data_IF_855106520041
#
_entry.id   IF_855106520041
#
_cell.length_a   1.000
_cell.length_b   1.000
_cell.length_c   1.000
_cell.angle_alpha   90.00
_cell.angle_beta   90.00
_cell.angle_gamma   90.00
#
_symmetry.space_group_name_H-M   'P 1'
#
loop_
_entity.id
_entity.type
_entity.pdbx_description
1 polymer ?
#
# COMPACT_ATOMS: atom_id res chain seq x y z
N UNK A 1 -16.06 8.86 1.86
CA UNK A 1 -15.12 8.16 2.34
C UNK A 1 -13.63 8.57 1.69
N UNK A 2 -12.74 9.85 2.56
CA UNK A 2 -11.37 10.38 1.61
C UNK A 2 -10.53 9.65 2.06
N UNK A 3 -10.40 8.76 1.46
CA UNK A 3 -8.80 7.89 1.29
C UNK A 3 -8.03 8.94 0.99
N UNK A 4 -7.14 9.35 1.87
CA UNK A 4 -5.73 10.57 1.41
C UNK A 4 -4.47 9.67 1.22
N UNK A 5 -4.01 8.99 0.32
CA UNK A 5 -3.00 8.25 0.17
C UNK A 5 -2.19 9.17 0.71
N UNK A 6 -0.65 8.83 1.05
CA UNK A 6 0.52 9.23 1.58
C UNK A 6 1.54 9.65 0.06
N UNK A 7 1.74 10.76 -0.23
CA UNK A 7 2.35 11.45 -1.45
C UNK A 7 3.86 10.50 -1.36
N UNK A 8 4.91 10.48 -2.04
CA UNK A 8 6.15 9.89 -1.88
C UNK A 8 7.20 10.52 -1.35
N UNK A 9 6.80 12.04 -0.90
CA UNK A 9 7.45 12.89 -0.16
C UNK A 9 7.38 12.41 1.03
N UNK A 10 5.92 11.87 1.58
CA UNK A 10 5.50 12.00 2.89
C UNK A 10 6.03 10.33 3.06
N UNK A 11 6.25 9.56 2.51
CA UNK A 11 6.82 7.78 2.72
C UNK A 11 8.20 8.02 2.39
N UNK A 12 9.15 8.97 2.23
CA UNK A 12 10.29 9.55 2.16
C UNK A 12 10.69 10.00 3.85
N UNK A 13 10.06 11.14 3.71
CA UNK A 13 10.14 11.90 5.52
C UNK A 13 9.63 10.55 6.52
N UNK A 14 9.12 9.44 6.44
CA UNK A 14 8.44 8.26 6.91
C UNK A 14 10.07 7.25 7.37
N UNK A 15 10.95 7.35 6.67
CA UNK A 15 12.15 6.34 6.79
C UNK A 15 11.73 4.75 6.25
N UNK A 16 10.61 4.60 5.27
CA UNK A 16 10.74 3.62 4.64
C UNK A 16 11.65 3.23 4.38
N UNK A 17 12.35 1.63 4.68
CA UNK A 17 13.12 0.56 4.18
C UNK A 17 12.59 -0.51 3.41
N UNK A 18 13.42 -0.63 2.26
CA UNK A 18 13.49 -2.07 1.31
C UNK A 18 13.25 -3.27 2.20
N UNK A 19 12.54 -3.98 1.78
CA UNK A 19 12.05 -5.57 2.21
C UNK A 19 11.29 -5.43 3.82
N UNK A 20 10.70 -4.01 4.15
CA UNK A 20 10.47 -4.31 5.08
C UNK A 20 8.78 -4.61 5.24
N UNK A 21 8.32 -4.83 6.50
CA UNK A 21 6.51 -4.62 6.25
C UNK A 21 6.01 -3.73 7.08
N UNK A 22 5.27 -3.07 6.61
CA UNK A 22 4.70 -2.02 6.88
C UNK A 22 3.09 -2.20 6.81
N UNK A 23 2.22 -1.94 8.10
CA UNK A 23 0.84 -1.72 7.79
C UNK A 23 0.24 -0.25 7.09
N UNK A 24 -0.42 -0.72 6.20
CA UNK A 24 -1.08 0.29 5.26
C UNK A 24 -2.36 0.49 5.47
N UNK A 25 -3.43 1.66 4.87
CA UNK A 25 -4.20 1.19 4.41
C UNK A 25 -4.12 1.71 2.75
N UNK A 26 -4.89 1.14 2.14
CA UNK A 26 -5.02 1.14 0.32
C UNK A 26 -6.36 1.20 0.17
N UNK A 27 -6.66 1.82 -1.44
CA UNK A 27 -8.00 1.43 -2.00
C UNK A 27 -7.55 -0.61 -2.56
N UNK A 28 -8.63 -1.34 -2.00
CA UNK A 28 -9.00 -2.16 -2.43
C UNK A 28 -10.29 -2.36 -3.39
N UNK A 29 -9.79 -2.37 -4.70
CA UNK A 29 -11.06 -2.60 -6.14
C UNK A 29 -11.44 -4.36 -5.43
N UNK A 30 -12.25 -3.95 -5.40
CA UNK A 30 -13.28 -5.32 -5.44
C UNK A 30 -13.48 -5.94 -7.13
N UNK A 31 -12.78 -7.08 -7.67
CA UNK A 31 -13.01 -6.82 -9.28
C UNK A 31 -14.44 -7.81 -9.42
N UNK A 32 -15.18 -8.35 -8.60
CA UNK A 32 -16.12 -8.57 -8.83
C UNK A 32 -17.78 -8.01 -8.54
N UNK A 33 -17.31 -6.91 -7.49
CA UNK A 33 -18.68 -5.93 -7.39
C UNK A 33 -18.23 -4.51 -8.07
N UNK A 34 -17.23 -4.23 -8.32
CA UNK A 34 -16.47 -3.00 -9.00
C UNK A 34 -16.74 -2.17 -7.91
N UNK A 35 -16.55 -2.42 -6.57
CA UNK A 35 -16.69 -1.44 -5.33
C UNK A 35 -15.25 -1.41 -5.16
N UNK A 36 -14.61 -0.12 -5.00
CA UNK A 36 -13.57 0.28 -4.23
C UNK A 36 -14.24 0.34 -3.11
N UNK A 37 -12.98 -0.35 -1.83
CA UNK A 37 -13.27 -0.15 -0.43
C UNK A 37 -12.43 0.19 0.27
N UNK A 38 -11.53 0.85 1.17
CA UNK A 38 -10.88 0.80 2.41
C UNK A 38 -10.10 -0.21 2.83
N UNK A 39 -8.86 -0.70 2.49
CA UNK A 39 -8.94 -1.83 2.96
C UNK A 39 -7.46 -1.74 4.38
N UNK A 40 -7.54 -2.42 5.16
CA UNK A 40 -6.04 -2.35 6.21
C UNK A 40 -5.10 -3.59 6.06
N UNK A 41 -4.06 -3.37 5.68
CA UNK A 41 -2.99 -4.70 5.75
C UNK A 41 -1.99 -4.43 5.41
N UNK A 42 -0.83 -5.96 5.93
CA UNK A 42 0.11 -6.00 6.25
C UNK A 42 0.81 -5.80 4.61
N UNK A 43 1.84 -4.99 4.28
CA UNK A 43 2.30 -5.20 2.82
C UNK A 43 4.04 -4.64 3.23
N UNK A 44 4.67 -5.16 2.19
CA UNK A 44 6.14 -5.41 1.96
C UNK A 44 6.54 -4.03 1.02
N UNK A 45 7.32 -3.25 1.82
CA UNK A 45 7.58 -1.94 1.05
C UNK A 45 8.77 -2.11 -0.11
N UNK A 46 9.23 -1.67 -1.28
CA UNK A 46 9.78 -1.94 -2.84
C UNK A 46 9.83 -0.76 -3.10
N UNK A 47 11.33 -0.47 -2.82
CA UNK A 47 11.66 0.76 -3.59
C UNK A 47 12.08 0.52 -4.81
N UNK A 48 11.07 0.93 -5.91
CA UNK A 48 11.74 0.89 -7.15
C UNK A 48 12.06 2.42 -8.01
N UNK A 49 12.89 2.83 -8.61
CA UNK A 49 13.00 3.59 -9.55
C UNK A 49 13.16 5.18 -8.38
N UNK A 50 13.54 5.42 -7.01
CA UNK A 50 13.05 5.89 -6.35
C UNK A 50 11.89 6.27 -5.99
N UNK A 51 10.86 5.40 -6.66
CA UNK A 51 9.33 5.61 -5.71
C UNK A 51 9.06 4.16 -4.66
N UNK A 52 8.27 4.74 -4.15
CA UNK A 52 8.34 3.41 -2.75
C UNK A 52 6.56 2.89 -3.25
N UNK A 53 6.67 1.40 -3.50
CA UNK A 53 5.84 0.77 -3.88
C UNK A 53 5.59 -0.35 -2.33
N UNK A 54 3.89 -0.63 -2.51
CA UNK A 54 3.90 -1.42 -1.32
C UNK A 54 3.28 -2.92 -1.96
N UNK A 55 3.85 -3.81 -1.60
CA UNK A 55 3.42 -5.47 -2.17
C UNK A 55 2.20 -6.12 -0.81
N UNK A 56 0.85 -5.94 -1.62
CA UNK A 56 0.62 -6.45 -0.09
C UNK A 56 0.11 -7.88 -0.83
N UNK A 57 0.27 -9.15 -0.15
CA UNK A 57 -0.32 -10.50 0.02
C UNK A 57 -1.46 -10.75 -0.06
N UNK A 58 -2.78 -11.51 -1.08
CA UNK A 58 -4.03 -11.60 -0.18
C UNK A 58 -3.89 -13.02 0.25
N UNK A 59 -5.70 -12.92 0.60
CA UNK A 59 -5.50 -14.57 1.53
C UNK A 59 -5.62 -15.32 0.48
N UNK A 60 -5.43 -15.25 -0.86
CA UNK A 60 -5.44 -16.59 -2.08
C UNK A 60 -3.65 -16.33 -2.41
N UNK A 61 -3.03 -15.74 -1.79
CA UNK A 61 -1.56 -15.76 -1.97
C UNK A 61 -1.15 -14.67 -3.17
N UNK A 62 -1.66 -13.63 -3.94
CA UNK A 62 -1.50 -13.16 -4.53
C UNK A 62 -0.92 -11.72 -4.29
N UNK A 63 0.17 -11.97 -4.76
CA UNK A 63 0.47 -10.33 -4.63
C UNK A 63 0.33 -9.03 -5.56
N UNK A 64 -0.50 -7.64 -4.87
CA UNK A 64 -1.14 -6.51 -5.39
C UNK A 64 0.06 -5.52 -4.88
N UNK A 65 0.22 -4.87 -6.08
CA UNK A 65 1.27 -3.58 -6.26
C UNK A 65 0.16 -2.28 -5.61
N UNK A 66 0.17 -1.85 -4.50
CA UNK A 66 -0.37 -0.68 -4.37
C UNK A 66 0.32 0.28 -4.10
N UNK A 67 0.93 1.58 -5.12
CA UNK A 67 1.15 2.87 -4.99
C UNK A 67 0.76 3.63 -4.23
N UNK A 68 -0.62 4.03 -3.91
CA UNK A 68 -1.23 4.73 -3.32
C UNK A 68 -2.07 3.61 -2.20
N UNK A 69 -0.69 4.40 -1.16
CA UNK A 69 -1.18 3.76 0.14
C UNK A 69 -0.84 4.46 1.20
N UNK A 70 -1.32 4.41 2.67
CA UNK A 70 -1.09 5.55 3.71
C UNK A 70 -0.24 4.44 4.60
N UNK A 71 0.50 4.82 4.70
CA UNK A 71 1.06 4.15 6.35
C UNK A 71 0.66 4.01 7.47
N UNK A 72 0.34 2.90 8.39
CA UNK A 72 -0.26 3.22 9.27
C UNK A 72 0.41 2.92 10.96
N UNK A 73 1.01 3.56 11.54
CA UNK A 73 2.24 3.66 12.65
C UNK A 73 1.07 3.14 13.79
#
# INVERSE_FOLDING_TARGET
MDFIPHTQEELKNIDIKEDEIYTIQYEHRDYYNAEIRTAIGKAKAVISNNEIIFIVTDDYGMDKFIREARVIK
#
